data_IF_756712485813
#
_entry.id   IF_756712485813
#
_cell.length_a   1.000
_cell.length_b   1.000
_cell.length_c   1.000
_cell.angle_alpha   90.00
_cell.angle_beta   90.00
_cell.angle_gamma   90.00
#
_symmetry.space_group_name_H-M   'P 1'
#
loop_
_entity.id
_entity.type
_entity.pdbx_description
1 polymer ?
#
# COMPACT_ATOMS: atom_id res chain seq x y z
N UNK A 1 -28.93 9.57 25.53
CA UNK A 1 -28.88 8.99 27.03
C UNK A 1 -30.08 7.80 26.91
N UNK A 2 -29.72 6.79 26.14
CA UNK A 2 -30.63 5.37 26.00
C UNK A 2 -29.43 4.16 25.65
N UNK A 3 -29.25 3.01 26.34
CA UNK A 3 -30.10 2.30 27.55
C UNK A 3 -28.99 1.51 27.97
N UNK A 4 -28.97 1.04 29.24
CA UNK A 4 -28.10 0.25 29.76
C UNK A 4 -29.20 -0.77 30.30
N UNK A 5 -28.98 -1.99 30.34
CA UNK A 5 -29.31 -3.37 31.47
C UNK A 5 -30.21 -4.27 30.67
N UNK A 6 -29.77 -5.45 30.53
CA UNK A 6 -29.98 -6.60 30.81
C UNK A 6 -29.55 -7.68 29.65
N UNK A 7 -28.92 -8.55 29.77
CA UNK A 7 -29.23 -9.54 30.63
C UNK A 7 -28.23 -11.13 30.92
N UNK A 8 -27.27 -11.31 31.86
CA UNK A 8 -26.38 -12.63 32.27
C UNK A 8 -27.78 -13.53 32.30
N UNK A 9 -27.57 -14.65 32.12
CA UNK A 9 -27.53 -15.71 32.34
C UNK A 9 -27.13 -17.24 31.70
N UNK A 10 -26.10 -17.76 31.77
CA UNK A 10 -26.35 -19.59 32.61
C UNK A 10 -27.12 -20.43 31.66
N UNK A 11 -26.43 -21.43 31.58
CA UNK A 11 -25.70 -22.85 31.69
C UNK A 11 -25.96 -23.46 31.34
N UNK A 12 -24.82 -24.67 30.99
CA UNK A 12 -25.13 -26.15 30.33
C UNK A 12 -23.94 -27.01 30.04
N UNK A 13 -22.70 -27.31 30.99
CA UNK A 13 -21.97 -28.06 31.07
C UNK A 13 -22.36 -29.57 30.04
N UNK A 14 -21.36 -30.64 29.73
CA UNK A 14 -21.03 -31.73 29.17
C UNK A 14 -21.03 -32.39 28.22
N UNK A 15 -20.47 -33.01 27.88
CA UNK A 15 -18.80 -33.85 27.91
C UNK A 15 -18.14 -34.47 27.09
N UNK A 16 -17.19 -34.96 27.59
CA UNK A 16 -16.43 -36.35 26.91
C UNK A 16 -14.99 -36.07 26.49
N UNK A 17 -13.91 -36.54 27.36
CA UNK A 17 -13.18 -37.28 26.89
C UNK A 17 -11.75 -37.22 26.04
N UNK A 18 -11.04 -36.67 26.96
CA UNK A 18 -9.28 -36.08 26.08
C UNK A 18 -8.60 -37.93 26.47
N UNK A 19 -8.89 -38.97 25.87
CA UNK A 19 -7.54 -39.86 25.62
C UNK A 19 -7.26 -39.42 23.95
N UNK A 20 -5.94 -39.10 23.64
CA UNK A 20 -4.77 -40.01 23.89
C UNK A 20 -3.88 -39.31 24.48
N UNK A 21 -2.28 -39.85 24.58
CA UNK A 21 -1.06 -39.63 25.25
C UNK A 21 -0.63 -40.00 23.64
N UNK A 22 -0.19 -39.14 22.99
CA UNK A 22 1.04 -39.27 21.90
C UNK A 22 2.22 -38.01 22.11
N UNK A 23 3.20 -38.53 22.47
CA UNK A 23 4.57 -38.07 22.82
C UNK A 23 4.74 -37.10 21.30
N UNK A 24 5.77 -35.56 21.99
CA UNK A 24 6.03 -34.88 20.62
C UNK A 24 7.26 -34.97 20.31
N UNK A 25 6.74 -35.12 18.97
CA UNK A 25 7.85 -34.65 17.99
C UNK A 25 7.97 -33.48 16.92
N UNK A 26 8.80 -32.59 17.23
CA UNK A 26 9.80 -32.36 16.86
C UNK A 26 9.56 -31.09 15.85
N UNK A 27 8.99 -30.32 15.07
CA UNK A 27 9.42 -28.98 15.10
C UNK A 27 9.37 -27.71 15.17
N UNK A 28 10.28 -26.76 15.36
CA UNK A 28 10.30 -25.22 15.78
C UNK A 28 9.88 -24.64 14.68
N UNK A 29 9.12 -24.60 14.27
CA UNK A 29 8.37 -23.85 12.94
C UNK A 29 6.79 -23.60 13.16
N UNK A 30 6.43 -23.59 14.54
CA UNK A 30 5.23 -22.33 14.79
C UNK A 30 5.36 -21.13 14.45
N UNK A 31 5.90 -20.78 12.98
CA UNK A 31 6.01 -19.29 12.36
C UNK A 31 4.96 -18.74 13.13
N UNK A 32 4.75 -17.72 13.96
CA UNK A 32 4.12 -16.48 14.44
C UNK A 32 3.32 -16.20 13.30
N UNK A 33 2.07 -16.80 12.18
CA UNK A 33 1.44 -16.03 11.70
C UNK A 33 0.96 -14.97 12.62
N UNK A 34 2.05 -13.95 12.21
CA UNK A 34 1.84 -12.43 12.46
C UNK A 34 0.49 -12.00 11.32
N UNK A 35 -0.92 -12.01 12.02
CA UNK A 35 -1.67 -11.14 11.41
C UNK A 35 -1.44 -10.07 10.76
N UNK A 36 -0.14 -10.00 10.44
CA UNK A 36 0.61 -8.46 9.94
C UNK A 36 -1.17 -8.17 8.93
N UNK A 37 -1.19 -6.84 9.87
CA UNK A 37 -1.77 -5.81 8.94
C UNK A 37 -0.91 -5.29 7.82
N UNK A 38 -0.34 -5.76 6.58
CA UNK A 38 0.03 -5.23 5.37
C UNK A 38 -1.44 -3.91 5.63
N UNK A 39 -1.11 -2.98 6.30
CA UNK A 39 -1.33 -1.45 6.00
C UNK A 39 -0.35 -1.04 5.05
N UNK A 40 -0.35 -2.33 3.80
CA UNK A 40 0.86 -1.96 2.91
C UNK A 40 0.00 -0.65 2.07
N UNK A 41 1.16 0.22 2.61
CA UNK A 41 1.07 1.43 1.57
C UNK A 41 1.16 1.36 -0.20
N UNK A 42 0.50 1.57 -0.63
CA UNK A 42 -0.12 1.22 -2.03
C UNK A 42 0.41 2.39 -2.98
N UNK A 43 1.07 2.53 -3.75
CA UNK A 43 1.79 3.52 -4.62
C UNK A 43 0.93 3.26 -5.92
N UNK A 44 0.77 4.33 -6.68
CA UNK A 44 0.29 4.48 -7.84
C UNK A 44 1.27 5.09 -8.98
N UNK A 45 1.54 4.22 -9.83
CA UNK A 45 3.10 4.13 -10.23
C UNK A 45 2.71 4.45 -12.20
N UNK A 46 3.44 4.86 -12.70
CA UNK A 46 3.20 5.05 -14.48
C UNK A 46 2.97 3.30 -15.05
N UNK A 47 1.90 3.26 -15.62
CA UNK A 47 2.12 1.56 -16.18
C UNK A 47 3.45 1.24 -17.63
N UNK A 48 3.83 0.20 -17.75
CA UNK A 48 4.90 0.21 -18.82
C UNK A 48 3.67 0.46 -20.22
N UNK A 49 2.64 -0.08 -20.35
CA UNK A 49 1.94 0.25 -21.60
C UNK A 49 1.36 1.62 -21.44
N UNK A 50 1.51 2.42 -20.80
CA UNK A 50 1.28 4.18 -21.21
C UNK A 50 1.88 4.83 -21.69
N UNK A 51 1.64 5.30 -22.85
CA UNK A 51 2.71 6.70 -24.20
C UNK A 51 3.37 7.64 -23.27
N UNK A 52 4.50 7.70 -23.60
CA UNK A 52 5.51 8.61 -23.01
C UNK A 52 4.27 10.53 -23.42
N UNK A 53 3.80 10.43 -24.30
CA UNK A 53 3.11 12.10 -24.77
C UNK A 53 1.80 11.52 -23.68
N UNK A 54 1.58 10.97 -23.40
CA UNK A 54 0.19 10.54 -22.52
C UNK A 54 0.93 10.70 -21.10
N UNK A 55 2.03 10.43 -20.47
CA UNK A 55 2.23 10.01 -19.44
C UNK A 55 2.96 12.07 -19.23
N UNK A 56 3.66 12.66 -20.52
CA UNK A 56 3.95 14.03 -20.23
C UNK A 56 3.03 15.07 -20.04
N UNK A 57 1.61 14.68 -20.58
CA UNK A 57 0.46 15.52 -20.55
C UNK A 57 -0.19 15.12 -18.93
N UNK A 58 -0.64 14.07 -17.94
CA UNK A 58 -0.46 13.61 -17.06
C UNK A 58 0.21 14.42 -15.85
N UNK A 59 1.31 14.45 -16.24
CA UNK A 59 2.71 15.39 -15.88
C UNK A 59 2.29 16.85 -15.37
N UNK A 60 2.25 17.12 -16.48
CA UNK A 60 2.57 18.34 -16.46
C UNK A 60 1.02 19.17 -15.99
N UNK A 61 -0.05 18.17 -16.15
CA UNK A 61 -1.47 18.55 -15.61
C UNK A 61 -1.64 18.57 -14.06
N UNK A 62 -0.55 17.76 -13.54
CA UNK A 62 -0.65 16.87 -11.65
C UNK A 62 -0.11 18.02 -11.62
N UNK A 63 1.64 18.69 -12.25
CA UNK A 63 2.25 19.33 -11.46
C UNK A 63 1.40 21.35 -11.69
N UNK A 64 0.75 21.22 -12.39
CA UNK A 64 -0.17 22.32 -12.37
C UNK A 64 -0.94 22.25 -11.04
N UNK A 65 -1.68 21.44 -10.54
CA UNK A 65 -2.28 21.43 -9.40
C UNK A 65 -1.87 20.88 -7.84
N UNK A 66 -0.58 20.47 -8.15
CA UNK A 66 0.11 19.61 -6.91
C UNK A 66 1.66 20.65 -6.94
N UNK A 67 2.10 20.55 -5.98
CA UNK A 67 3.47 20.98 -5.67
C UNK A 67 4.65 19.88 -5.91
N UNK A 68 5.02 19.73 -7.36
CA UNK A 68 6.07 18.59 -7.91
C UNK A 68 7.56 19.69 -7.69
N UNK A 69 8.07 19.58 -6.35
CA UNK A 69 8.98 20.65 -5.92
C UNK A 69 10.71 19.36 -6.48
N UNK A 70 10.17 17.94 -6.04
CA UNK A 70 11.07 16.87 -5.95
C UNK A 70 11.76 16.59 -7.80
N UNK A 71 10.93 17.07 -8.22
CA UNK A 71 10.69 16.57 -9.92
C UNK A 71 11.70 17.82 -10.88
N UNK A 72 11.82 18.56 -10.52
CA UNK A 72 12.39 19.78 -11.93
C UNK A 72 14.11 19.16 -11.72
N UNK A 73 14.44 19.69 -12.22
CA UNK A 73 16.13 19.85 -12.27
C UNK A 73 16.31 20.03 -11.07
N UNK A 74 17.71 19.78 -10.66
CA UNK A 74 18.30 20.02 -8.99
C UNK A 74 17.30 19.34 -7.81
N UNK A 75 15.91 18.29 -8.00
CA UNK A 75 15.20 18.02 -7.12
C UNK A 75 16.03 16.52 -6.78
N UNK A 76 15.58 16.00 -5.51
CA UNK A 76 15.73 14.85 -5.37
C UNK A 76 15.37 13.50 -6.61
N UNK A 77 14.66 13.67 -6.87
CA UNK A 77 13.93 12.69 -7.87
C UNK A 77 13.94 13.16 -9.23
N UNK A 78 14.92 13.91 -9.82
CA UNK A 78 15.09 14.41 -11.64
C UNK A 78 15.74 13.30 -11.98
N UNK A 79 16.71 12.56 -11.36
CA UNK A 79 17.76 11.18 -12.08
C UNK A 79 17.46 9.64 -11.75
N UNK A 80 16.42 9.15 -12.53
CA UNK A 80 16.61 9.48 -14.07
C UNK A 80 15.77 10.41 -14.64
N UNK A 81 16.12 10.66 -15.32
CA UNK A 81 15.70 12.17 -16.34
C UNK A 81 14.97 11.35 -17.46
N UNK A 82 13.92 10.77 -17.30
CA UNK A 82 12.57 9.93 -18.05
C UNK A 82 11.43 10.34 -17.36
N UNK A 83 10.69 11.19 -18.45
CA UNK A 83 9.25 11.20 -18.66
C UNK A 83 8.53 10.40 -17.47
N UNK A 84 8.88 8.46 -17.82
CA UNK A 84 7.96 7.91 -16.83
C UNK A 84 8.20 8.14 -15.41
N UNK A 85 9.39 8.21 -14.69
CA UNK A 85 10.13 8.55 -13.75
C UNK A 85 9.34 9.59 -12.90
N UNK A 86 9.09 10.83 -13.53
CA UNK A 86 8.45 11.95 -12.99
C UNK A 86 7.38 11.47 -13.38
N UNK A 87 6.28 11.52 -14.03
CA UNK A 87 5.36 11.12 -14.03
C UNK A 87 4.52 10.02 -12.86
N UNK A 88 5.46 9.00 -12.75
CA UNK A 88 5.10 8.18 -11.90
C UNK A 88 5.16 8.62 -10.01
N UNK A 89 6.04 9.69 -9.93
CA UNK A 89 6.17 10.87 -8.48
C UNK A 89 4.86 11.70 -8.42
N UNK A 90 4.57 12.94 -9.57
CA UNK A 90 3.56 13.42 -9.47
C UNK A 90 2.40 12.17 -9.18
N UNK A 91 2.43 11.50 -10.17
CA UNK A 91 1.15 10.53 -10.20
C UNK A 91 0.54 9.72 -8.37
N UNK A 92 1.76 9.31 -8.07
CA UNK A 92 1.91 8.76 -6.70
C UNK A 92 1.27 9.65 -5.76
N UNK A 93 1.93 10.96 -5.64
CA UNK A 93 1.57 12.79 -4.80
C UNK A 93 -0.42 12.65 -5.08
N UNK A 94 -0.77 12.40 -6.38
CA UNK A 94 -1.89 12.72 -6.58
C UNK A 94 -2.43 11.72 -5.90
N UNK A 95 -2.11 10.72 -5.85
CA UNK A 95 -3.04 9.47 -5.28
C UNK A 95 -2.74 9.63 -3.26
N UNK A 96 -1.51 9.96 -3.15
CA UNK A 96 -1.60 10.36 -1.26
C UNK A 96 -3.03 11.47 -1.32
N UNK A 97 -3.04 12.18 -2.24
CA UNK A 97 -3.95 13.46 -1.76
C UNK A 97 -5.54 13.04 -2.38
N UNK A 98 -6.00 12.06 -2.95
CA UNK A 98 -7.00 12.01 -3.75
C UNK A 98 -8.04 10.51 -3.68
N UNK A 99 -6.46 9.67 -3.40
CA UNK A 99 -6.84 8.36 -2.83
C UNK A 99 -7.68 7.72 -4.55
N UNK A 100 -7.50 8.25 -5.39
CA UNK A 100 -7.75 7.58 -6.84
C UNK A 100 -6.78 7.30 -7.80
N UNK A 101 -6.04 5.99 -8.22
CA UNK A 101 -5.18 5.66 -9.11
C UNK A 101 -5.92 5.58 -10.59
N UNK A 102 -5.75 6.05 -11.88
CA UNK A 102 -6.21 6.06 -12.86
C UNK A 102 -5.34 4.89 -13.79
N UNK A 103 -5.92 3.52 -13.93
CA UNK A 103 -5.48 2.45 -14.93
C UNK A 103 -5.24 2.26 -16.34
N UNK A 104 -5.84 4.05 -16.69
CA UNK A 104 -5.04 4.23 -17.97
C UNK A 104 -4.02 4.84 -18.75
N UNK A 105 -2.98 5.31 -17.19
CA UNK A 105 -1.82 5.85 -17.74
C UNK A 105 -1.48 5.16 -16.17
N UNK A 106 -1.42 4.71 -15.32
CA UNK A 106 -1.19 4.29 -14.10
C UNK A 106 -1.45 2.76 -13.31
N UNK A 107 -0.69 2.44 -12.47
CA UNK A 107 -1.25 1.21 -11.80
C UNK A 107 -0.89 1.06 -10.43
N UNK A 108 -1.46 0.58 -9.81
CA UNK A 108 -1.03 -0.22 -8.10
C UNK A 108 -0.41 -0.82 -8.23
N UNK A 109 0.91 -0.16 -7.40
CA UNK A 109 2.07 -1.18 -6.61
C UNK A 109 2.24 -1.27 -5.09
N UNK A 110 2.33 -2.58 -4.96
CA UNK A 110 2.49 -3.02 -3.37
C UNK A 110 3.85 -2.54 -3.04
N UNK A 111 4.68 -2.68 -4.00
CA UNK A 111 6.39 -2.35 -3.58
C UNK A 111 6.57 -1.18 -3.60
N UNK A 112 7.70 -0.55 -2.46
CA UNK A 112 8.42 0.86 -2.65
C UNK A 112 9.09 1.03 -3.98
N UNK A 113 8.63 2.09 -4.44
CA UNK A 113 9.49 1.89 -5.87
C UNK A 113 10.40 3.67 -5.71
N UNK A 114 10.64 4.12 -4.44
CA UNK A 114 11.86 5.00 -4.29
C UNK A 114 13.31 3.79 -5.01
N UNK A 115 14.03 5.15 -4.85
CA UNK A 115 15.02 4.61 -5.92
C UNK A 115 16.20 6.18 -5.29
N UNK A 116 17.16 4.94 -4.93
CA UNK A 116 18.28 6.05 -4.11
C UNK A 116 17.79 7.34 -3.24
N UNK A 117 17.67 8.44 -3.22
CA UNK A 117 17.71 9.79 -2.90
C UNK A 117 16.24 10.12 -3.08
N UNK A 118 15.50 9.41 -4.20
CA UNK A 118 14.04 9.91 -4.34
C UNK A 118 13.18 8.39 -3.86
N UNK A 119 12.66 9.64 -2.19
CA UNK A 119 11.74 8.72 -2.20
C UNK A 119 10.09 9.22 -2.24
N UNK A 120 9.11 8.04 -2.60
CA UNK A 120 7.20 7.91 -2.89
C UNK A 120 7.04 8.18 -2.18
N UNK A 121 6.17 9.53 -1.80
CA UNK A 121 5.52 10.24 -0.73
C UNK A 121 4.18 9.14 -0.20
#
# INVERSE_FOLDING_TARGET
MLEYISLSSRLGVFARGWGYTTRPLRTPATVFMRRWPCHGKTWCVAQSQATEPKLQQVLDYLCGQLDCKEIPPGGSCFNPNTVRNHASYAIDLNFQINGVCDISYATTAITDRSFGTCVYP
#
